data_IF_680599676979
#
_entry.id   IF_680599676979
#
_cell.length_a   1.000
_cell.length_b   1.000
_cell.length_c   1.000
_cell.angle_alpha   90.00
_cell.angle_beta   90.00
_cell.angle_gamma   90.00
#
_symmetry.space_group_name_H-M   'P 1'
#
loop_
_entity.id
_entity.type
_entity.pdbx_description
1 polymer ?
#
# COMPACT_ATOMS: atom_id res chain seq x y z
N UNK A 1 25.67 -13.86 -47.34
CA UNK A 1 26.31 -14.27 -46.48
C UNK A 1 25.87 -13.48 -45.17
N UNK A 2 24.71 -14.39 -44.45
CA UNK A 2 24.94 -15.48 -43.78
C UNK A 2 25.12 -15.26 -42.30
N UNK A 3 24.34 -16.14 -41.16
CA UNK A 3 23.57 -16.50 -41.07
C UNK A 3 22.46 -16.61 -39.44
N UNK A 4 21.28 -16.94 -39.99
CA UNK A 4 20.20 -17.25 -38.64
C UNK A 4 20.31 -18.60 -38.08
N UNK A 5 20.64 -18.77 -36.63
CA UNK A 5 20.23 -19.73 -36.12
C UNK A 5 20.51 -19.92 -34.67
N UNK A 6 20.00 -20.45 -33.48
CA UNK A 6 18.36 -20.75 -33.74
C UNK A 6 18.43 -21.09 -32.31
N UNK A 7 17.38 -20.72 -30.97
CA UNK A 7 16.85 -21.08 -30.20
C UNK A 7 16.84 -23.05 -30.36
N UNK A 8 17.19 -23.78 -29.28
CA UNK A 8 17.59 -25.24 -28.84
C UNK A 8 17.27 -25.45 -27.08
N UNK A 9 15.71 -26.46 -27.76
CA UNK A 9 15.57 -27.14 -26.22
C UNK A 9 15.02 -28.53 -26.59
N UNK A 10 16.82 -29.64 -26.07
CA UNK A 10 16.62 -30.70 -26.27
C UNK A 10 16.18 -31.36 -24.47
N UNK A 11 15.58 -32.14 -23.94
CA UNK A 11 15.01 -33.35 -25.08
C UNK A 11 14.34 -33.97 -23.95
N UNK A 12 12.78 -34.53 -24.16
CA UNK A 12 12.44 -36.13 -23.33
C UNK A 12 13.03 -36.92 -22.23
N UNK A 13 12.10 -36.75 -21.18
CA UNK A 13 12.19 -37.93 -20.21
C UNK A 13 11.40 -38.69 -20.16
N UNK A 14 12.17 -40.12 -20.81
CA UNK A 14 11.57 -41.59 -20.95
C UNK A 14 11.18 -41.96 -19.22
N UNK A 15 10.16 -42.74 -19.30
CA UNK A 15 10.08 -44.01 -18.78
C UNK A 15 10.94 -44.81 -17.60
N UNK A 16 10.86 -44.85 -16.53
CA UNK A 16 11.61 -45.95 -15.90
C UNK A 16 10.06 -46.68 -14.61
N UNK A 17 9.73 -47.74 -15.04
CA UNK A 17 8.72 -49.00 -14.18
C UNK A 17 9.70 -49.04 -13.15
N UNK A 18 9.15 -49.25 -11.48
CA UNK A 18 9.25 -49.90 -10.91
C UNK A 18 8.50 -50.54 -10.63
N UNK A 19 8.92 -52.10 -10.48
CA UNK A 19 8.52 -53.39 -10.37
C UNK A 19 8.77 -53.67 -8.80
N UNK A 20 7.02 -53.91 -8.16
CA UNK A 20 7.51 -54.59 -6.55
C UNK A 20 6.59 -55.80 -6.44
N UNK A 21 7.04 -56.92 -6.23
CA UNK A 21 6.92 -58.22 -5.32
C UNK A 21 5.38 -58.31 -4.92
N UNK A 22 5.33 -59.42 -5.58
CA UNK A 22 4.28 -60.74 -5.58
C UNK A 22 4.29 -61.02 -4.14
N UNK A 23 3.30 -61.12 -3.28
CA UNK A 23 3.14 -62.47 -2.21
C UNK A 23 1.89 -63.04 -2.26
N UNK A 24 1.84 -64.26 -2.45
CA UNK A 24 0.79 -65.19 -2.37
C UNK A 24 -0.14 -65.44 -1.19
N UNK A 25 -1.01 -65.81 -0.88
CA UNK A 25 -2.04 -66.85 -0.04
C UNK A 25 -2.17 -67.07 1.24
N UNK A 26 -3.56 -67.33 1.61
CA UNK A 26 -4.44 -67.04 3.11
C UNK A 26 -5.97 -67.47 2.53
N UNK A 27 -6.30 -68.59 1.91
CA UNK A 27 -7.72 -68.60 2.49
C UNK A 27 -8.36 -69.44 3.43
N UNK A 28 -8.96 -69.40 4.02
CA UNK A 28 -8.95 -69.80 5.42
C UNK A 28 -10.66 -70.20 5.39
N UNK A 29 -11.76 -71.07 4.76
CA UNK A 29 -12.99 -70.91 5.03
C UNK A 29 -13.47 -71.39 6.76
N UNK A 30 -14.65 -71.24 7.56
CA UNK A 30 -15.34 -71.96 7.93
C UNK A 30 -16.49 -71.52 8.71
N UNK A 31 -17.64 -71.88 8.72
CA UNK A 31 -17.94 -71.70 9.55
C UNK A 31 -19.78 -71.11 9.74
N UNK A 32 -20.52 -71.36 8.72
CA UNK A 32 -21.87 -70.68 9.10
C UNK A 32 -22.32 -70.89 10.65
N UNK A 33 -22.52 -69.99 11.43
CA UNK A 33 -23.39 -69.55 12.77
C UNK A 33 -24.77 -68.86 12.62
N UNK A 34 -25.94 -69.46 12.65
CA UNK A 34 -27.35 -69.33 12.52
C UNK A 34 -27.93 -68.08 13.54
N UNK A 35 -28.59 -67.93 12.96
CA UNK A 35 -29.56 -66.64 13.48
C UNK A 35 -30.58 -67.00 14.52
N UNK A 36 -30.07 -67.22 15.43
CA UNK A 36 -30.74 -67.61 16.86
C UNK A 36 -30.08 -66.78 18.01
N UNK A 37 -30.30 -65.67 18.46
CA UNK A 37 -29.55 -65.18 19.84
C UNK A 37 -29.77 -63.75 19.89
N UNK A 38 -30.38 -62.95 18.94
CA UNK A 38 -30.55 -61.82 18.88
C UNK A 38 -31.98 -60.82 19.00
N UNK A 39 -32.73 -61.35 19.88
CA UNK A 39 -33.97 -60.69 20.40
C UNK A 39 -34.53 -59.89 21.93
N UNK A 40 -33.03 -60.42 22.89
CA UNK A 40 -33.16 -59.83 24.15
C UNK A 40 -32.16 -58.89 24.37
N UNK A 41 -31.75 -57.73 23.83
CA UNK A 41 -31.54 -56.30 24.04
C UNK A 41 -31.83 -55.06 23.58
N UNK A 42 -33.64 -54.83 23.88
CA UNK A 42 -33.98 -53.87 24.26
C UNK A 42 -34.17 -53.94 25.56
N UNK A 43 -32.55 -52.86 25.89
CA UNK A 43 -32.81 -52.41 27.36
C UNK A 43 -32.70 -50.87 27.34
N UNK A 44 -34.13 -50.29 27.38
CA UNK A 44 -34.90 -49.15 27.08
C UNK A 44 -33.58 -48.40 27.70
N UNK A 45 -32.93 -47.07 26.81
CA UNK A 45 -32.29 -46.03 27.24
C UNK A 45 -32.93 -45.34 28.03
N UNK A 46 -32.69 -44.92 28.93
CA UNK A 46 -33.24 -43.44 29.86
C UNK A 46 -33.42 -42.41 29.47
N UNK A 47 -33.96 -41.74 29.48
CA UNK A 47 -34.00 -40.34 28.70
C UNK A 47 -34.01 -39.53 29.16
N UNK A 48 -33.06 -39.80 30.44
CA UNK A 48 -32.17 -38.73 31.12
C UNK A 48 -30.88 -37.90 30.47
N UNK A 49 -30.64 -38.43 29.83
CA UNK A 49 -29.45 -37.60 29.31
C UNK A 49 -29.67 -36.67 28.05
N UNK A 50 -30.62 -36.66 27.28
CA UNK A 50 -30.71 -35.76 26.63
C UNK A 50 -30.76 -34.01 26.94
N UNK A 51 -31.14 -33.97 27.92
CA UNK A 51 -31.34 -32.43 28.44
C UNK A 51 -29.72 -31.46 28.66
N UNK A 52 -28.64 -32.16 28.54
CA UNK A 52 -27.17 -31.65 28.77
C UNK A 52 -26.20 -31.62 27.84
N UNK A 53 -26.96 -31.75 26.44
CA UNK A 53 -25.91 -31.48 25.28
C UNK A 53 -26.54 -30.28 24.71
N UNK A 54 -27.81 -29.38 25.10
CA UNK A 54 -28.24 -28.17 24.46
C UNK A 54 -27.32 -26.56 25.40
N UNK A 55 -27.01 -27.48 26.68
CA UNK A 55 -26.25 -25.56 27.12
C UNK A 55 -24.98 -25.77 26.75
N UNK A 56 -24.30 -26.74 25.92
CA UNK A 56 -22.69 -26.73 25.62
C UNK A 56 -22.67 -26.27 23.98
N UNK A 57 -23.25 -26.29 23.46
CA UNK A 57 -23.61 -25.87 22.10
C UNK A 57 -23.86 -24.62 21.82
N UNK A 58 -24.23 -23.84 22.68
CA UNK A 58 -24.46 -22.32 22.14
C UNK A 58 -23.46 -21.63 22.97
N UNK A 59 -22.55 -22.28 24.00
CA UNK A 59 -21.38 -20.95 24.00
C UNK A 59 -20.32 -20.90 22.91
N UNK A 60 -20.00 -22.51 22.64
CA UNK A 60 -18.60 -22.59 21.43
C UNK A 60 -19.53 -21.87 20.11
N UNK A 61 -21.07 -21.57 20.03
CA UNK A 61 -21.37 -20.73 18.83
C UNK A 61 -20.89 -19.54 18.75
N UNK A 62 -21.31 -18.73 19.92
CA UNK A 62 -21.49 -17.52 20.09
C UNK A 62 -19.68 -16.42 20.18
N UNK A 63 -18.85 -18.41 20.45
CA UNK A 63 -17.38 -17.72 20.52
C UNK A 63 -16.96 -17.90 19.05
N UNK A 64 -17.15 -18.73 18.39
CA UNK A 64 -16.90 -19.18 17.23
C UNK A 64 -17.44 -17.54 15.94
N UNK A 65 -18.55 -17.34 16.21
CA UNK A 65 -19.35 -15.80 15.53
C UNK A 65 -18.51 -14.66 16.15
N UNK A 66 -17.65 -14.36 17.19
CA UNK A 66 -17.25 -13.57 17.72
C UNK A 66 -15.63 -13.64 17.26
N UNK A 67 -15.14 -14.70 17.08
CA UNK A 67 -13.48 -14.89 16.41
C UNK A 67 -13.91 -14.61 14.52
N UNK A 68 -14.88 -14.78 14.86
CA UNK A 68 -15.42 -14.59 13.06
C UNK A 68 -15.10 -12.78 12.63
N UNK A 69 -15.79 -12.63 13.82
CA UNK A 69 -16.17 -10.92 13.41
C UNK A 69 -14.91 -10.22 14.13
N UNK A 70 -14.00 -10.84 15.02
CA UNK A 70 -13.00 -9.89 15.31
C UNK A 70 -11.89 -10.28 14.51
N UNK A 71 -11.80 -11.15 13.51
CA UNK A 71 -10.95 -11.66 12.56
C UNK A 71 -11.38 -10.42 11.42
N UNK A 72 -12.73 -10.48 10.74
CA UNK A 72 -13.06 -9.30 9.98
C UNK A 72 -12.92 -7.77 10.01
N UNK A 73 -12.49 -7.61 11.95
CA UNK A 73 -12.33 -6.18 12.44
C UNK A 73 -10.51 -5.89 12.41
N UNK A 74 -10.10 -6.89 12.46
CA UNK A 74 -8.68 -7.08 12.78
C UNK A 74 -8.28 -6.48 11.13
N UNK A 75 -8.77 -7.03 9.77
CA UNK A 75 -8.64 -6.91 8.13
C UNK A 75 -8.53 -5.60 7.65
N UNK A 76 -9.26 -4.79 8.55
CA UNK A 76 -9.03 -3.02 7.80
C UNK A 76 -8.22 -3.01 7.97
N UNK A 77 -6.99 -2.90 6.69
CA UNK A 77 -5.55 -2.54 6.54
C UNK A 77 -5.44 -0.92 6.63
N UNK A 78 -4.77 -0.87 7.10
CA UNK A 78 -4.38 0.59 7.36
C UNK A 78 -3.91 1.27 6.03
N UNK A 79 -4.47 2.01 5.23
CA UNK A 79 -3.99 2.44 3.69
C UNK A 79 -2.64 3.47 4.25
N UNK A 80 -1.81 3.66 4.18
CA UNK A 80 -1.20 4.98 4.42
C UNK A 80 -0.88 5.19 2.89
N UNK A 81 -0.87 6.55 2.52
CA UNK A 81 -1.27 7.67 1.55
C UNK A 81 0.67 7.51 1.48
N UNK A 82 0.93 7.31 0.55
CA UNK A 82 2.04 7.73 0.18
C UNK A 82 2.31 8.83 -0.44
N UNK A 83 3.96 9.46 -0.11
CA UNK A 83 4.09 10.66 -0.92
C UNK A 83 4.65 10.30 -2.27
N UNK A 84 4.25 11.05 -3.29
CA UNK A 84 3.94 11.38 -4.34
C UNK A 84 4.93 12.15 -5.56
N UNK A 85 6.11 11.55 -6.24
CA UNK A 85 6.47 12.26 -6.75
C UNK A 85 5.75 13.10 -7.96
N UNK A 86 5.50 14.21 -8.09
CA UNK A 86 5.14 15.17 -8.61
C UNK A 86 6.09 16.17 -9.78
N UNK A 87 5.69 16.38 -11.37
CA UNK A 87 6.51 17.26 -11.79
C UNK A 87 5.88 18.65 -11.69
N UNK A 88 6.63 19.88 -12.04
CA UNK A 88 6.58 21.11 -11.97
C UNK A 88 6.69 21.64 -13.01
N UNK A 89 5.88 22.66 -13.53
CA UNK A 89 5.93 24.00 -14.50
C UNK A 89 5.50 25.14 -14.24
N UNK A 90 6.98 25.75 -14.39
CA UNK A 90 6.78 26.96 -14.21
C UNK A 90 6.77 27.85 -15.61
N UNK A 91 5.70 29.04 -15.54
CA UNK A 91 5.41 29.78 -17.05
C UNK A 91 5.69 28.52 -18.20
N UNK A 92 5.07 27.54 -17.71
CA UNK A 92 4.58 26.39 -19.29
C UNK A 92 5.88 25.53 -19.46
N UNK A 93 7.14 26.03 -18.85
CA UNK A 93 8.31 25.02 -18.36
C UNK A 93 8.39 23.81 -17.71
N UNK A 94 9.13 22.96 -17.91
CA UNK A 94 9.12 21.75 -16.52
C UNK A 94 10.77 22.11 -16.14
N UNK A 95 10.23 22.05 -14.81
CA UNK A 95 11.54 22.14 -13.93
C UNK A 95 11.82 21.17 -12.63
N UNK A 96 13.10 20.91 -13.08
CA UNK A 96 13.41 19.64 -12.06
C UNK A 96 13.93 20.06 -10.80
N UNK A 97 13.68 19.52 -10.00
CA UNK A 97 14.23 19.83 -8.31
C UNK A 97 14.90 18.98 -8.12
N UNK A 98 15.49 18.83 -6.90
CA UNK A 98 16.44 17.98 -6.38
C UNK A 98 16.24 18.41 -4.71
N UNK A 99 16.06 18.28 -3.80
CA UNK A 99 14.91 16.45 -3.77
C UNK A 99 13.67 16.72 -5.33
N UNK A 100 13.25 15.90 -5.50
CA UNK A 100 11.83 16.22 -6.46
C UNK A 100 10.67 16.58 -5.67
N UNK A 101 10.15 17.56 -6.25
CA UNK A 101 8.58 18.02 -5.63
C UNK A 101 7.68 16.58 -5.17
N UNK A 102 6.82 16.82 -4.74
CA UNK A 102 5.93 16.12 -4.06
C UNK A 102 4.65 16.47 -3.92
N UNK A 103 4.05 15.51 -3.94
CA UNK A 103 2.32 15.32 -3.06
C UNK A 103 2.26 14.62 -2.16
N UNK A 104 1.81 15.07 -0.45
CA UNK A 104 1.42 14.49 0.70
C UNK A 104 0.92 15.19 1.15
N UNK A 105 -0.40 14.13 1.87
CA UNK A 105 -1.51 14.83 2.14
C UNK A 105 -2.61 15.71 1.53
N UNK A 106 -2.67 15.52 0.36
CA UNK A 106 -3.20 16.72 -0.85
C UNK A 106 -2.78 17.92 -0.50
N UNK A 107 -1.26 17.90 -0.42
CA UNK A 107 -0.38 19.44 -0.43
C UNK A 107 0.56 19.18 -1.32
N UNK A 108 0.48 19.70 -2.15
CA UNK A 108 2.37 20.10 -3.36
C UNK A 108 3.24 20.81 -2.55
N UNK A 109 4.50 20.05 -2.18
CA UNK A 109 5.48 20.32 -1.52
C UNK A 109 6.70 20.71 -2.85
N UNK A 110 7.36 21.70 -2.72
CA UNK A 110 8.68 21.65 -3.27
C UNK A 110 9.95 22.42 -2.69
N UNK A 111 11.06 21.90 -2.76
CA UNK A 111 12.20 22.79 -2.21
C UNK A 111 12.01 24.34 -2.78
N UNK A 112 11.99 24.85 -1.71
CA UNK A 112 12.00 26.06 -1.33
C UNK A 112 13.03 27.58 -2.11
N UNK A 113 14.20 26.65 -1.89
CA UNK A 113 15.11 27.36 -2.99
C UNK A 113 15.19 27.02 -4.22
N UNK A 114 15.14 26.05 -4.71
CA UNK A 114 14.72 25.91 -5.98
C UNK A 114 13.26 26.42 -6.52
N UNK A 115 12.31 26.34 -5.85
CA UNK A 115 11.56 26.94 -6.24
C UNK A 115 11.17 28.47 -6.70
N UNK A 116 12.01 29.54 -5.11
CA UNK A 116 12.21 30.66 -5.26
C UNK A 116 13.16 31.19 -6.54
N UNK A 117 13.96 30.28 -7.32
CA UNK A 117 14.92 31.16 -8.07
C UNK A 117 14.21 30.72 -9.18
N UNK A 118 13.37 30.00 -9.79
CA UNK A 118 12.45 29.83 -11.02
C UNK A 118 11.74 30.32 -11.37
N UNK A 119 11.13 30.99 -9.63
CA UNK A 119 10.57 32.51 -9.84
C UNK A 119 11.24 33.90 -9.66
N UNK A 120 12.55 33.85 -9.80
CA UNK A 120 12.82 35.19 -9.57
C UNK A 120 13.36 35.80 -8.46
N UNK A 121 13.19 34.96 -7.64
CA UNK A 121 13.11 35.46 -5.73
C UNK A 121 14.15 34.97 -5.65
N UNK A 122 14.71 35.93 -4.40
CA UNK A 122 16.15 35.59 -3.29
C UNK A 122 15.31 35.08 -1.98
N UNK A 123 16.54 33.93 -1.15
CA UNK A 123 15.98 33.48 -0.49
C UNK A 123 17.14 33.44 0.62
N UNK A 124 16.83 33.88 1.86
CA UNK A 124 17.70 34.33 3.00
C UNK A 124 17.39 33.55 4.07
N UNK A 125 18.35 32.60 4.94
CA UNK A 125 18.04 32.03 6.19
C UNK A 125 18.37 32.43 7.50
N UNK A 126 17.16 32.64 8.10
CA UNK A 126 17.41 33.26 9.45
C UNK A 126 17.56 31.90 10.84
N UNK A 127 19.13 31.44 11.17
CA UNK A 127 18.83 30.10 11.64
C UNK A 127 18.07 30.56 13.08
N UNK A 128 18.60 31.53 13.70
CA UNK A 128 18.27 32.41 15.10
C UNK A 128 16.58 32.10 15.39
N UNK A 129 15.48 32.02 14.10
CA UNK A 129 14.48 32.35 13.96
C UNK A 129 13.60 31.56 13.35
N UNK A 130 14.44 30.77 13.34
CA UNK A 130 14.08 29.18 12.43
C UNK A 130 13.12 29.43 11.03
N UNK A 131 13.04 30.51 10.03
CA UNK A 131 12.51 30.57 9.35
C UNK A 131 13.32 31.40 8.05
N UNK A 132 12.51 31.29 6.67
CA UNK A 132 13.05 31.91 5.25
C UNK A 132 12.20 33.23 4.92
N UNK A 133 13.31 33.62 5.01
CA UNK A 133 13.00 35.08 4.11
C UNK A 133 13.03 35.39 2.54
N UNK A 134 11.90 35.43 1.72
CA UNK A 134 11.58 35.12 0.71
C UNK A 134 11.83 36.75 -0.03
N UNK A 135 12.19 37.12 -0.73
CA UNK A 135 12.05 38.54 -1.67
C UNK A 135 12.04 38.31 -2.94
N UNK A 136 11.28 39.30 -3.32
CA UNK A 136 10.68 39.61 -4.87
C UNK A 136 10.33 40.83 -4.93
N UNK A 137 11.30 41.76 -5.45
CA UNK A 137 11.46 43.15 -5.85
C UNK A 137 11.43 43.89 -4.10
N UNK A 138 10.31 44.55 -3.91
CA UNK A 138 9.97 45.30 -2.43
C UNK A 138 9.26 44.54 -1.24
N UNK A 139 8.76 43.28 -2.09
CA UNK A 139 8.04 42.77 -1.02
C UNK A 139 8.66 41.05 -0.95
N UNK A 140 8.78 41.41 0.92
CA UNK A 140 9.38 40.12 1.54
C UNK A 140 8.85 39.11 2.78
N UNK A 141 8.11 38.35 2.48
CA UNK A 141 8.15 37.20 3.26
C UNK A 141 8.15 36.26 3.89
N UNK A 142 8.41 35.91 5.10
CA UNK A 142 8.71 35.56 5.94
C UNK A 142 7.92 33.61 6.15
N UNK A 143 8.79 32.90 5.67
CA UNK A 143 8.26 31.44 6.14
C UNK A 143 8.87 30.95 6.99
N UNK A 144 8.10 29.85 7.64
CA UNK A 144 8.74 29.36 8.73
C UNK A 144 9.29 28.09 8.60
N UNK A 145 10.26 27.53 9.40
CA UNK A 145 10.46 26.15 9.03
C UNK A 145 9.40 24.76 9.38
N UNK A 146 8.54 24.89 10.24
CA UNK A 146 7.47 24.38 10.58
C UNK A 146 6.42 24.45 9.94
N UNK A 147 6.27 24.97 8.65
CA UNK A 147 5.44 25.23 7.82
C UNK A 147 5.76 24.48 6.57
N UNK A 148 6.53 23.72 6.65
CA UNK A 148 6.78 22.77 5.47
C UNK A 148 7.88 21.35 6.00
N UNK A 149 8.09 20.71 5.42
CA UNK A 149 8.65 19.55 5.74
C UNK A 149 10.46 19.51 5.08
N UNK A 150 11.04 18.69 5.76
CA UNK A 150 12.46 18.31 5.19
C UNK A 150 12.62 17.33 4.83
N UNK A 151 13.38 17.13 3.49
CA UNK A 151 13.53 16.04 2.79
C UNK A 151 14.86 15.89 2.51
N UNK A 152 16.11 15.12 2.33
CA UNK A 152 17.11 15.44 2.23
C UNK A 152 17.64 16.51 2.28
N UNK A 153 17.58 16.76 3.67
CA UNK A 153 18.47 17.99 4.24
C UNK A 153 17.82 19.37 4.04
N UNK A 154 16.90 19.01 2.77
CA UNK A 154 16.36 20.81 1.86
C UNK A 154 14.88 20.74 2.50
N UNK A 155 14.41 21.70 2.67
CA UNK A 155 12.98 22.49 2.98
C UNK A 155 12.07 22.50 2.04
N UNK A 156 10.96 21.68 2.09
CA UNK A 156 9.76 21.94 1.09
C UNK A 156 9.02 22.42 1.63
N UNK A 157 8.45 23.44 0.86
CA UNK A 157 7.31 23.81 1.77
C UNK A 157 5.87 24.03 0.78
N UNK A 158 4.83 23.92 1.13
CA UNK A 158 3.66 23.97 0.20
C UNK A 158 3.56 24.83 -0.94
N UNK A 159 3.57 24.46 -2.20
CA UNK A 159 3.60 25.20 -3.19
C UNK A 159 2.69 26.43 -3.40
N UNK A 160 1.68 26.52 -2.92
CA UNK A 160 0.29 27.27 -2.76
C UNK A 160 0.83 28.79 -1.36
N UNK A 161 1.69 28.05 -0.66
CA UNK A 161 1.96 29.03 0.52
C UNK A 161 2.69 29.47 -0.42
N UNK A 162 4.12 29.30 -1.20
CA UNK A 162 4.75 29.82 -1.73
C UNK A 162 4.34 30.85 -3.01
N UNK A 163 3.42 30.36 -3.57
CA UNK A 163 2.46 30.92 -4.73
C UNK A 163 2.01 32.24 -3.96
N UNK A 164 0.99 32.32 -2.76
CA UNK A 164 0.75 33.53 -2.21
C UNK A 164 1.44 34.81 -1.78
N UNK A 165 3.06 33.75 -1.48
CA UNK A 165 4.25 35.02 -0.56
C UNK A 165 4.43 35.69 -1.87
N UNK A 166 4.58 35.05 -3.00
CA UNK A 166 5.22 35.29 -4.53
C UNK A 166 4.18 36.07 -5.51
N UNK A 167 3.30 36.16 -5.11
CA UNK A 167 2.23 36.42 -5.93
C UNK A 167 1.84 35.95 -6.95
N UNK A 168 2.45 34.09 -7.18
CA UNK A 168 2.27 33.53 -8.35
C UNK A 168 1.04 32.68 -7.94
N UNK A 169 0.09 31.99 -9.06
CA UNK A 169 -0.83 31.52 -9.15
C UNK A 169 -0.47 29.87 -9.38
N UNK A 170 -0.69 29.33 -8.53
CA UNK A 170 -0.51 27.44 -8.57
C UNK A 170 -1.85 27.13 -8.72
N UNK A 171 -1.87 25.67 -9.80
CA UNK A 171 -2.80 25.10 -10.17
C UNK A 171 -2.41 23.66 -10.42
N UNK A 172 -3.43 22.84 -9.83
CA UNK A 172 -3.33 21.59 -10.07
C UNK A 172 -3.80 21.10 -11.71
N UNK A 173 -2.41 20.08 -12.03
CA UNK A 173 -3.16 19.69 -13.28
C UNK A 173 -3.49 18.26 -12.88
N UNK A 174 -4.74 17.64 -13.05
CA UNK A 174 -5.04 16.34 -12.76
C UNK A 174 -5.18 15.30 -14.17
N UNK A 175 -4.92 15.75 -15.19
CA UNK A 175 -4.73 14.61 -16.39
C UNK A 175 -3.29 14.29 -16.65
N UNK A 176 -2.45 15.65 -16.23
CA UNK A 176 -0.93 15.51 -15.98
C UNK A 176 -0.21 15.12 -14.72
N UNK A 177 -1.03 14.92 -13.85
CA UNK A 177 -0.71 14.92 -12.46
C UNK A 177 0.29 15.80 -11.83
N UNK A 178 0.35 17.29 -12.44
CA UNK A 178 1.27 18.47 -12.36
C UNK A 178 1.04 19.18 -11.43
N UNK A 179 2.17 20.19 -10.88
CA UNK A 179 1.46 21.25 -11.07
C UNK A 179 2.09 22.60 -11.82
N UNK A 180 0.95 23.58 -12.19
CA UNK A 180 1.16 24.53 -12.90
C UNK A 180 1.47 26.04 -11.84
N UNK A 181 2.61 26.56 -12.35
CA UNK A 181 2.75 27.65 -11.63
C UNK A 181 2.98 28.92 -12.20
N UNK A 182 1.97 29.77 -12.43
CA UNK A 182 1.98 31.24 -13.20
C UNK A 182 2.87 32.09 -12.04
N UNK A 183 3.76 32.63 -12.77
CA UNK A 183 4.75 33.97 -12.15
C UNK A 183 3.43 35.27 -12.32
N UNK A 184 3.72 36.28 -11.61
CA UNK A 184 2.62 37.48 -11.92
C UNK A 184 3.44 38.14 -13.17
N UNK A 185 2.65 38.95 -13.48
CA UNK A 185 2.96 39.92 -14.63
C UNK A 185 4.74 40.92 -14.33
N UNK A 186 5.55 40.68 -14.71
CA UNK A 186 6.66 41.52 -14.59
C UNK A 186 6.07 42.66 -14.96
N UNK A 187 6.34 43.71 -14.39
CA UNK A 187 5.96 45.04 -14.43
C UNK A 187 7.08 45.63 -15.64
N UNK A 188 6.90 45.62 -16.40
CA UNK A 188 7.89 46.63 -17.53
C UNK A 188 8.13 47.77 -17.14
N UNK A 189 9.00 48.02 -16.28
CA UNK A 189 10.35 49.25 -15.94
C UNK A 189 10.88 49.86 -17.49
#
# INVERSE_FOLDING_TARGET
MGSLMLYRPDAVNTERRARVGRSDSGAYAHGGRTLSGMKDLAGGFPIAIMGLWHRYVGEVTIMRTMLILVGCLLSVGMVAAADEIVSVYVDGKQVAFKPDARVRDGKAYAPLRETSEALGSEVQWNAQAQLAVICRGSACVPIKKSDGIIVNNQLLVPLRVLGEALGAKVAWDAAGRAVRIASPPKFAH
#
